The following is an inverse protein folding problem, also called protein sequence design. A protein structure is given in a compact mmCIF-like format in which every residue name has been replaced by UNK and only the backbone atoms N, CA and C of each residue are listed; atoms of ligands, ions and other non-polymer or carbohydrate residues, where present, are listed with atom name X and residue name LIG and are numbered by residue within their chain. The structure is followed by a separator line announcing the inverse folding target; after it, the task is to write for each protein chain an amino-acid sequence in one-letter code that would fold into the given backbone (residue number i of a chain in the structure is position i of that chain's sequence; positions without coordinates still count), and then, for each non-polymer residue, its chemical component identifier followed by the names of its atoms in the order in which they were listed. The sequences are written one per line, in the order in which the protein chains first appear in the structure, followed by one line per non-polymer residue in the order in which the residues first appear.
data_IF_414185353090
#
_entry.id   IF_414185353090
#
_cell.length_a   1.000
_cell.length_b   1.000
_cell.length_c   1.000
_cell.angle_alpha   90.00
_cell.angle_beta   90.00
_cell.angle_gamma   90.00
#
_symmetry.space_group_name_H-M   'P 1'
#
loop_
_entity.id
_entity.type
_entity.pdbx_description
1 polymer ?
#
# COMPACT_ATOMS: atom_id res chain seq x y z
N UNK A 1 -13.40 26.68 -19.14
CA UNK A 1 -13.36 26.81 -17.86
C UNK A 1 -13.89 25.45 -17.14
N UNK A 2 -13.52 24.57 -16.08
CA UNK A 2 -14.29 23.79 -15.95
C UNK A 2 -15.17 24.31 -14.56
N UNK A 3 -16.38 24.26 -14.69
CA UNK A 3 -17.51 25.46 -13.65
C UNK A 3 -16.38 24.06 -11.93
N UNK A 4 -16.59 25.29 -11.47
CA UNK A 4 -15.82 24.66 -9.93
C UNK A 4 -16.72 24.21 -8.98
N UNK A 5 -17.38 22.47 -9.08
CA UNK A 5 -18.70 22.55 -8.83
C UNK A 5 -18.29 22.74 -7.59
N UNK A 6 -19.19 23.85 -6.78
CA UNK A 6 -19.75 24.21 -5.47
C UNK A 6 -20.09 23.00 -4.49
N UNK A 7 -19.16 23.11 -3.12
CA UNK A 7 -19.23 22.17 -1.94
C UNK A 7 -20.72 22.12 -1.52
N UNK A 8 -21.01 20.38 -1.97
CA UNK A 8 -22.94 19.84 -1.13
C UNK A 8 -22.13 20.50 0.00
N UNK A 9 -23.81 21.03 0.64
CA UNK A 9 -23.97 21.71 2.18
C UNK A 9 -23.60 20.27 2.81
N UNK A 10 -23.65 19.52 3.29
CA UNK A 10 -24.06 17.93 3.49
C UNK A 10 -22.74 17.36 3.39
N UNK A 11 -21.41 16.98 3.79
CA UNK A 11 -19.77 16.17 3.70
C UNK A 11 -19.94 15.53 4.49
N UNK A 12 -19.21 14.63 4.11
CA UNK A 12 -19.13 13.54 5.12
C UNK A 12 -17.93 13.77 6.07
N UNK A 13 -17.98 13.76 7.13
CA UNK A 13 -16.87 13.52 8.00
C UNK A 13 -16.33 12.34 7.81
N UNK A 14 -14.63 12.48 7.83
CA UNK A 14 -13.87 11.23 8.02
C UNK A 14 -13.83 10.48 9.33
N UNK A 15 -14.17 10.96 10.62
CA UNK A 15 -14.33 10.25 11.50
C UNK A 15 -15.83 9.00 11.55
N UNK A 16 -17.32 9.71 10.80
CA UNK A 16 -18.35 8.98 10.20
C UNK A 16 -17.70 7.71 8.98
N UNK A 17 -16.74 8.38 8.08
CA UNK A 17 -16.58 7.24 6.82
C UNK A 17 -15.79 6.46 7.36
N UNK A 18 -15.00 6.60 8.48
CA UNK A 18 -13.98 5.50 9.15
C UNK A 18 -14.79 4.72 9.64
N UNK A 19 -15.71 4.91 10.86
CA UNK A 19 -16.64 4.26 11.62
C UNK A 19 -17.24 3.32 10.71
N UNK A 20 -18.15 4.21 9.50
CA UNK A 20 -18.84 3.17 8.83
C UNK A 20 -18.30 1.94 8.22
N UNK A 21 -17.16 2.72 7.89
CA UNK A 21 -16.22 1.36 6.84
C UNK A 21 -15.86 0.60 7.95
N UNK A 22 -15.25 0.59 9.15
CA UNK A 22 -14.90 -0.45 10.56
C UNK A 22 -16.08 -1.11 10.24
N UNK A 23 -17.30 -0.59 10.87
CA UNK A 23 -18.53 -1.56 11.37
C UNK A 23 -18.61 -2.43 9.78
N UNK A 24 -18.67 -1.89 9.07
CA UNK A 24 -18.82 -3.07 7.38
C UNK A 24 -17.45 -3.55 7.42
N UNK A 25 -16.47 -3.55 7.57
CA UNK A 25 -15.71 -4.54 7.19
C UNK A 25 -15.11 -5.59 9.05
N UNK A 26 -15.98 -4.91 9.59
CA UNK A 26 -16.31 -5.71 11.03
C UNK A 26 -17.27 -7.02 10.46
N UNK A 27 -18.15 -6.69 9.92
CA UNK A 27 -19.34 -8.07 9.52
C UNK A 27 -19.10 -8.64 8.80
N UNK A 28 -18.00 -7.59 7.51
CA UNK A 28 -17.72 -8.67 6.14
C UNK A 28 -16.88 -9.96 6.48
N UNK A 29 -16.20 -9.64 7.51
CA UNK A 29 -15.27 -10.83 8.14
C UNK A 29 -15.47 -11.77 9.41
N UNK A 30 -16.76 -11.24 9.83
CA UNK A 30 -17.61 -12.03 10.31
C UNK A 30 -18.02 -13.38 9.80
N UNK A 31 -18.54 -12.52 8.24
CA UNK A 31 -18.99 -13.49 7.54
C UNK A 31 -18.47 -14.69 6.62
N UNK A 32 -17.79 -13.96 6.24
CA UNK A 32 -16.50 -14.32 5.16
C UNK A 32 -15.45 -15.82 5.96
N UNK A 33 -15.23 -15.27 6.75
CA UNK A 33 -14.44 -16.24 7.96
C UNK A 33 -14.94 -17.00 8.92
N UNK A 34 -16.33 -16.79 9.36
CA UNK A 34 -17.37 -17.64 9.85
C UNK A 34 -16.65 -17.15 11.48
N UNK A 35 -16.23 -15.65 11.96
CA UNK A 35 -15.39 -15.78 12.76
C UNK A 35 -15.88 -14.79 13.61
N UNK A 36 -16.29 -15.50 15.16
CA UNK A 36 -17.38 -15.28 15.81
C UNK A 36 -16.11 -14.44 16.64
N UNK A 37 -15.41 -14.68 17.03
CA UNK A 37 -14.42 -13.05 17.95
C UNK A 37 -13.02 -12.72 16.90
N UNK A 38 -13.41 -11.42 16.86
CA UNK A 38 -12.53 -10.78 16.33
C UNK A 38 -12.41 -9.29 16.64
N UNK A 39 -11.31 -8.86 16.70
CA UNK A 39 -10.94 -7.64 17.53
C UNK A 39 -10.81 -6.45 16.38
N UNK A 40 -11.90 -5.32 17.02
CA UNK A 40 -12.28 -4.58 15.87
C UNK A 40 -11.67 -2.85 16.41
N UNK A 41 -11.09 -2.23 16.23
CA UNK A 41 -10.61 -1.28 16.77
C UNK A 41 -10.61 0.41 15.61
N UNK A 42 -11.36 1.78 15.79
CA UNK A 42 -10.59 2.78 15.47
C UNK A 42 -9.49 3.00 15.68
N UNK A 43 -8.53 4.01 15.15
CA UNK A 43 -7.34 4.49 15.39
C UNK A 43 -6.78 3.22 16.42
N UNK A 44 -5.57 2.71 15.36
CA UNK A 44 -4.65 2.10 16.05
C UNK A 44 -2.93 2.35 15.60
N UNK A 45 -2.48 2.55 16.63
CA UNK A 45 -0.87 2.90 16.39
C UNK A 45 -0.35 1.93 16.23
N UNK A 46 1.39 2.16 15.28
CA UNK A 46 2.06 1.31 15.03
C UNK A 46 3.17 1.56 16.38
N UNK A 47 3.87 0.39 16.46
CA UNK A 47 5.00 0.56 17.50
C UNK A 47 6.01 1.88 17.28
N UNK A 48 6.77 2.51 18.47
CA UNK A 48 8.03 3.43 18.29
C UNK A 48 8.68 3.17 17.31
N UNK A 49 9.19 2.02 17.06
CA UNK A 49 10.48 1.56 16.18
C UNK A 49 10.00 1.23 15.09
N UNK A 50 8.75 1.88 14.68
CA UNK A 50 7.75 2.08 13.49
C UNK A 50 7.57 3.30 13.30
N UNK A 51 7.43 4.33 13.58
CA UNK A 51 7.12 5.61 13.54
C UNK A 51 5.92 5.86 14.46
N UNK A 52 5.35 5.46 15.01
CA UNK A 52 4.23 5.79 15.79
C UNK A 52 2.91 6.35 14.74
N UNK A 53 2.69 5.47 13.59
CA UNK A 53 1.79 5.74 12.64
C UNK A 53 0.65 5.64 13.12
N UNK A 54 -0.81 6.23 12.83
CA UNK A 54 -2.21 5.90 13.12
C UNK A 54 -3.13 5.17 11.69
N UNK A 55 -3.44 4.64 11.75
CA UNK A 55 -3.99 3.68 11.29
C UNK A 55 -5.81 4.21 11.18
N UNK A 56 -6.38 4.09 10.68
CA UNK A 56 -7.73 4.70 10.82
C UNK A 56 -8.31 3.54 11.16
N UNK A 57 -8.64 2.21 10.92
CA UNK A 57 -9.59 1.29 11.34
C UNK A 57 -7.97 -0.15 11.06
N UNK A 58 -8.19 -0.55 12.49
CA UNK A 58 -7.52 -1.43 12.88
C UNK A 58 -8.82 -3.11 12.90
N UNK A 59 -8.73 -4.60 11.94
CA UNK A 59 -9.39 -5.67 12.61
C UNK A 59 -8.43 -6.37 12.45
N UNK A 60 -8.61 -7.38 13.35
CA UNK A 60 -7.78 -8.66 13.52
C UNK A 60 -8.58 -9.74 14.30
N UNK A 61 -8.44 -11.53 13.88
CA UNK A 61 -8.81 -12.14 13.98
C UNK A 61 -7.50 -13.61 13.93
N UNK A 62 -7.82 -14.24 15.03
CA UNK A 62 -6.98 -15.43 15.20
C UNK A 62 -7.27 -16.20 13.83
N UNK A 63 -5.73 -16.61 13.45
CA UNK A 63 -5.69 -17.53 12.38
C UNK A 63 -5.15 -19.28 13.02
N UNK A 64 -4.25 -19.14 13.70
CA UNK A 64 -3.99 -20.23 14.71
C UNK A 64 -4.03 -19.77 16.06
N UNK A 65 -3.25 -20.60 16.71
CA UNK A 65 -2.70 -20.60 18.10
C UNK A 65 -1.82 -19.41 18.00
N UNK A 66 -0.29 -19.06 17.25
CA UNK A 66 0.22 -18.05 17.44
C UNK A 66 0.01 -16.73 16.52
N UNK A 67 -0.54 -16.63 15.73
CA UNK A 67 -1.09 -15.75 14.37
C UNK A 67 -1.99 -15.13 14.32
N UNK A 68 -2.40 -14.33 14.11
CA UNK A 68 -3.14 -12.96 13.91
C UNK A 68 -3.24 -12.86 12.66
N UNK A 69 -4.69 -12.66 11.83
CA UNK A 69 -5.04 -12.25 10.46
C UNK A 69 -5.44 -11.11 10.81
N UNK A 70 -4.52 -9.88 10.40
CA UNK A 70 -4.58 -8.47 10.71
C UNK A 70 -5.41 -8.03 9.15
N UNK A 71 -6.04 -7.07 9.46
CA UNK A 71 -6.36 -6.18 8.41
C UNK A 71 -6.90 -4.71 8.74
N UNK A 72 -5.77 -3.85 7.99
CA UNK A 72 -5.81 -2.13 8.09
C UNK A 72 -6.63 -1.65 7.61
N UNK A 73 -7.17 -0.11 7.36
CA UNK A 73 -8.06 0.58 6.92
C UNK A 73 -7.27 1.59 7.04
N UNK A 74 -7.33 2.55 5.44
CA UNK A 74 -7.21 4.42 5.81
C UNK A 74 -8.28 4.86 5.62
N UNK A 75 -9.10 5.78 6.12
CA UNK A 75 -10.11 6.59 5.67
C UNK A 75 -9.92 7.68 5.12
N UNK A 76 -10.45 8.46 4.05
CA UNK A 76 -10.08 9.34 3.43
C UNK A 76 -11.75 10.25 3.16
N UNK A 77 -11.52 11.54 3.74
CA UNK A 77 -12.74 12.49 3.15
C UNK A 77 -12.74 14.00 2.46
N UNK A 78 -13.28 14.63 2.28
CA UNK A 78 -13.13 15.59 1.35
C UNK A 78 -11.95 16.43 1.83
N UNK A 79 -11.64 16.71 2.88
CA UNK A 79 -10.40 17.32 3.22
C UNK A 79 -9.09 17.14 3.26
N UNK A 80 -9.14 15.93 2.32
CA UNK A 80 -7.79 15.02 1.84
C UNK A 80 -7.85 14.72 0.54
N UNK A 81 -8.76 15.41 -0.64
CA UNK A 81 -8.68 15.12 -1.83
C UNK A 81 -6.74 15.35 -2.64
N UNK A 82 -6.56 16.34 -1.67
CA UNK A 82 -5.34 16.27 -2.68
C UNK A 82 -4.00 15.32 -2.43
N UNK A 83 -4.27 14.21 -1.57
CA UNK A 83 -3.61 13.10 -1.30
C UNK A 83 -4.46 11.81 -2.12
N UNK A 84 -5.83 11.91 -2.90
CA UNK A 84 -6.30 10.99 -3.90
C UNK A 84 -5.65 11.07 -4.90
N UNK A 85 -5.09 12.64 -5.46
CA UNK A 85 -4.40 12.91 -6.85
C UNK A 85 -3.24 12.17 -7.49
N UNK A 86 -3.30 10.83 -8.17
CA UNK A 86 -2.42 10.23 -8.92
C UNK A 86 -1.32 11.33 -9.32
N UNK A 87 0.17 11.01 -8.96
CA UNK A 87 0.84 11.55 -9.40
C UNK A 87 2.00 10.70 -10.22
N UNK A 88 2.57 11.26 -11.10
CA UNK A 88 3.61 10.55 -12.33
C UNK A 88 4.69 10.31 -11.47
N UNK A 89 5.44 9.07 -11.41
CA UNK A 89 6.67 8.87 -10.72
C UNK A 89 7.84 8.32 -12.35
N UNK A 90 8.53 9.73 -12.61
CA UNK A 90 9.39 9.97 -13.72
C UNK A 90 10.32 8.37 -13.45
N UNK A 91 11.43 8.61 -12.48
CA UNK A 91 12.29 7.60 -12.54
C UNK A 91 11.79 6.15 -12.77
N UNK A 92 10.97 5.88 -12.45
CA UNK A 92 10.52 4.28 -12.46
C UNK A 92 10.21 4.34 -13.93
N UNK A 93 9.27 5.28 -14.68
CA UNK A 93 9.11 5.31 -16.17
C UNK A 93 9.93 5.24 -17.49
N UNK A 94 10.57 6.35 -16.89
CA UNK A 94 12.53 6.37 -17.82
C UNK A 94 13.25 5.35 -17.48
N UNK A 95 13.32 4.12 -16.06
CA UNK A 95 14.31 3.54 -16.20
C UNK A 95 13.21 2.19 -17.05
N UNK A 96 12.15 2.17 -16.95
CA UNK A 96 11.42 0.74 -17.58
C UNK A 96 11.33 0.99 -19.30
N UNK A 97 11.21 2.41 -19.60
CA UNK A 97 11.24 2.41 -20.85
C UNK A 97 12.51 1.70 -21.63
N UNK A 98 13.63 2.87 -21.10
CA UNK A 98 15.37 2.22 -21.08
C UNK A 98 14.97 0.52 -20.96
N UNK A 99 14.66 -0.05 -20.13
CA UNK A 99 14.93 -1.93 -19.83
C UNK A 99 13.85 -2.63 -21.07
N UNK A 100 12.60 -1.58 -21.40
CA UNK A 100 12.00 -2.18 -22.23
C UNK A 100 12.41 -2.00 -23.88
N UNK A 101 13.40 -1.11 -24.24
CA UNK A 101 14.02 -0.54 -25.40
C UNK A 101 15.44 -1.43 -25.72
N UNK A 102 16.03 -2.14 -24.62
CA UNK A 102 17.08 -2.66 -24.23
C UNK A 102 16.81 -4.30 -24.66
N UNK A 103 15.46 -4.37 -24.24
CA UNK A 103 15.06 -5.68 -24.09
C UNK A 103 14.29 -6.33 -25.63
N UNK A 104 13.82 -5.04 -26.18
CA UNK A 104 13.69 -4.59 -27.75
C UNK A 104 14.49 -4.97 -28.72
N UNK A 105 15.55 -4.06 -28.62
CA UNK A 105 16.92 -4.18 -29.14
C UNK A 105 17.47 -5.29 -29.29
N UNK A 106 17.79 -6.16 -28.08
CA UNK A 106 18.11 -7.70 -27.84
C UNK A 106 17.40 -8.40 -28.57
N UNK A 107 16.06 -8.37 -28.87
CA UNK A 107 15.09 -9.24 -29.96
C UNK A 107 15.52 -9.12 -31.24
N UNK A 108 15.57 -7.75 -31.79
CA UNK A 108 15.78 -7.26 -33.06
C UNK A 108 17.52 -7.78 -33.57
N UNK A 109 18.17 -7.23 -32.48
CA UNK A 109 19.78 -7.45 -32.94
C UNK A 109 20.06 -8.78 -33.24
N UNK A 110 19.42 -10.26 -32.52
CA UNK A 110 19.60 -11.72 -32.99
C UNK A 110 18.98 -11.63 -34.20
N UNK A 111 17.95 -11.43 -34.25
CA UNK A 111 17.45 -11.57 -35.98
C UNK A 111 18.40 -10.14 -36.60
N UNK A 112 19.08 -9.21 -36.56
CA UNK A 112 19.84 -9.11 -37.27
C UNK A 112 21.32 -9.63 -37.13
N UNK A 113 21.70 -9.92 -36.29
CA UNK A 113 22.95 -10.81 -36.55
C UNK A 113 23.02 -11.83 -37.33
N UNK A 114 21.62 -12.46 -37.55
CA UNK A 114 21.38 -14.05 -37.91
C UNK A 114 21.47 -13.26 -39.88
N UNK A 115 20.85 -12.56 -40.34
CA UNK A 115 20.91 -11.62 -41.27
C UNK A 115 22.72 -11.09 -41.74
N UNK A 116 23.23 -11.21 -41.40
CA UNK A 116 24.36 -9.82 -41.28
C UNK A 116 25.56 -10.47 -42.33
N UNK A 117 26.04 -9.40 -43.36
CA UNK A 117 27.32 -9.48 -44.27
C UNK A 117 28.20 -8.29 -44.08
N UNK A 118 27.79 -7.09 -43.55
CA UNK A 118 28.65 -5.89 -43.65
C UNK A 118 28.68 -4.88 -42.64
N UNK A 119 30.02 -4.40 -42.04
CA UNK A 119 30.38 -3.95 -41.13
C UNK A 119 30.14 -2.47 -40.67
N UNK A 120 29.70 -1.57 -41.22
CA UNK A 120 29.24 -0.27 -40.55
C UNK A 120 27.79 -0.38 -40.17
N UNK A 121 27.38 -1.39 -39.87
CA UNK A 121 25.64 -1.43 -38.83
C UNK A 121 25.90 -1.86 -37.75
N UNK A 122 27.21 -1.36 -36.87
CA UNK A 122 27.27 -1.42 -35.00
C UNK A 122 26.64 -0.74 -34.59
N UNK A 123 26.05 0.96 -35.60
CA UNK A 123 25.17 2.27 -34.78
C UNK A 123 23.99 1.76 -34.60
N UNK A 124 23.50 0.79 -35.36
CA UNK A 124 22.19 0.51 -35.64
C UNK A 124 21.87 0.03 -33.95
N UNK A 125 22.15 -0.70 -33.49
CA UNK A 125 21.39 -1.18 -31.94
C UNK A 125 20.81 0.27 -30.83
N UNK A 126 22.39 1.30 -31.35
CA UNK A 126 21.95 2.12 -30.00
C UNK A 126 20.74 3.34 -30.76
N UNK A 127 20.64 3.27 -32.23
CA UNK A 127 19.22 3.66 -32.96
C UNK A 127 18.09 3.16 -32.59
N UNK A 128 18.21 1.85 -32.39
CA UNK A 128 16.87 0.98 -32.44
C UNK A 128 16.80 1.35 -30.17
N UNK A 129 17.55 0.95 -29.76
CA UNK A 129 17.41 1.05 -28.25
C UNK A 129 16.75 2.12 -28.57
N UNK A 130 17.15 3.56 -28.72
CA UNK A 130 16.58 4.55 -28.35
C UNK A 130 15.31 5.04 -29.06
N UNK A 131 14.77 4.88 -29.96
CA UNK A 131 13.75 5.34 -31.02
C UNK A 131 12.39 4.06 -30.01
N UNK A 132 13.44 3.14 -29.82
CA UNK A 132 12.10 1.84 -28.89
C UNK A 132 11.84 2.48 -27.59
N UNK A 133 13.24 3.00 -26.57
CA UNK A 133 12.70 3.42 -25.46
C UNK A 133 11.73 4.29 -25.87
N UNK A 134 12.46 5.44 -26.43
CA UNK A 134 11.14 6.74 -27.06
C UNK A 134 9.53 6.60 -27.01
N UNK A 135 9.69 5.78 -28.07
CA UNK A 135 8.15 5.81 -29.00
C UNK A 135 7.48 4.14 -27.05
N UNK A 136 8.35 4.12 -26.73
CA UNK A 136 7.77 3.65 -25.17
C UNK A 136 7.46 4.33 -23.98
N UNK A 137 8.24 5.39 -23.90
CA UNK A 137 7.65 6.88 -23.23
C UNK A 137 6.71 7.29 -23.84
N UNK A 138 6.28 7.13 -24.86
CA UNK A 138 5.55 7.84 -25.61
C UNK A 138 3.85 7.52 -25.17
N UNK A 139 4.09 6.12 -25.80
CA UNK A 139 2.50 4.83 -25.69
C UNK A 139 2.20 5.21 -24.35
N UNK A 140 2.93 4.92 -23.08
CA UNK A 140 3.13 4.61 -21.51
C UNK A 140 2.85 6.04 -20.84
N UNK A 141 3.24 7.34 -21.58
CA UNK A 141 3.21 8.41 -20.53
C UNK A 141 1.83 8.75 -20.09
N UNK A 142 0.80 8.18 -19.90
CA UNK A 142 -0.68 8.44 -19.01
C UNK A 142 -0.84 7.26 -18.24
N UNK A 143 -0.17 6.18 -18.42
CA UNK A 143 -0.17 4.73 -18.05
C UNK A 143 -0.63 4.95 -16.57
N UNK A 144 -1.55 4.57 -15.85
CA UNK A 144 -1.67 3.82 -14.27
C UNK A 144 0.06 3.35 -13.59
N UNK A 145 0.54 2.92 -14.09
CA UNK A 145 1.61 1.90 -14.01
C UNK A 145 3.23 2.73 -13.18
N UNK A 146 2.91 3.87 -13.62
CA UNK A 146 3.72 4.88 -13.67
C UNK A 146 3.35 5.78 -12.72
N UNK A 147 1.82 5.85 -12.02
CA UNK A 147 0.99 6.61 -10.99
C UNK A 147 1.48 6.16 -9.89
N UNK A 148 1.89 6.96 -8.52
CA UNK A 148 1.65 6.72 -7.47
C UNK A 148 0.86 7.69 -6.77
N UNK A 149 0.25 7.66 -5.25
CA UNK A 149 -0.79 8.41 -4.55
C UNK A 149 -0.28 8.39 -3.21
N UNK A 150 -0.22 9.59 -2.60
CA UNK A 150 -0.12 9.61 -1.18
C UNK A 150 -0.39 8.81 -0.19
N UNK A 151 -2.56 8.77 -0.19
CA UNK A 151 -2.98 7.73 0.01
C UNK A 151 -2.41 6.69 0.29
N UNK A 152 -1.75 5.72 -0.70
CA UNK A 152 -1.50 4.59 -0.83
C UNK A 152 0.22 4.47 0.03
N UNK A 153 0.70 5.25 -0.23
CA UNK A 153 2.11 5.29 0.57
C UNK A 153 1.80 5.25 1.99
N UNK A 154 0.73 6.09 2.43
CA UNK A 154 -0.14 6.19 4.15
C UNK A 154 -0.74 4.36 4.44
N UNK A 155 -1.42 3.74 3.53
CA UNK A 155 -1.89 2.62 3.60
C UNK A 155 -0.68 1.66 4.15
N UNK A 156 0.24 1.68 2.98
CA UNK A 156 1.22 1.01 3.36
C UNK A 156 2.46 1.60 4.53
N UNK A 157 2.52 1.88 5.85
CA UNK A 157 2.37 2.33 6.45
C UNK A 157 2.20 1.67 8.01
N UNK A 158 0.83 0.27 7.15
CA UNK A 158 0.08 0.34 8.26
C UNK A 158 0.47 -1.40 8.10
N UNK A 159 1.09 -2.27 8.24
CA UNK A 159 1.67 -3.48 7.49
C UNK A 159 0.13 -4.99 7.88
N UNK A 160 -0.33 -5.31 7.24
CA UNK A 160 -1.49 -5.90 7.51
C UNK A 160 -2.06 -7.18 6.04
N UNK A 161 -2.49 -8.42 6.43
CA UNK A 161 -2.66 -9.32 5.42
C UNK A 161 -3.74 -8.48 4.17
N UNK A 162 -4.55 -8.12 4.66
CA UNK A 162 -5.74 -7.50 3.79
C UNK A 162 -5.40 -6.18 4.00
N UNK A 163 -5.56 -5.13 3.03
CA UNK A 163 -5.28 -3.42 3.49
C UNK A 163 -6.51 -2.31 2.46
N UNK A 164 -7.19 -1.85 3.05
CA UNK A 164 -8.40 -1.00 2.81
C UNK A 164 -8.18 0.25 2.62
N UNK A 165 -8.58 1.23 1.07
CA UNK A 165 -8.95 2.19 1.49
C UNK A 165 -10.56 2.74 1.54
N UNK A 166 -10.76 3.30 2.39
CA UNK A 166 -12.24 3.97 2.70
C UNK A 166 -12.03 5.45 2.69
N UNK A 167 -13.55 5.57 1.45
CA UNK A 167 -13.61 6.78 0.37
C UNK A 167 -15.02 7.58 0.74
N UNK A 168 -14.95 8.48 0.95
CA UNK A 168 -16.23 9.12 0.81
C UNK A 168 -16.85 9.45 -0.51
N UNK A 169 -17.91 9.44 -1.05
CA UNK A 169 -18.73 9.44 -2.19
C UNK A 169 -18.37 10.84 -2.62
N UNK A 170 -18.47 11.58 -2.01
CA UNK A 170 -19.12 13.34 -2.40
C UNK A 170 -17.20 13.53 -2.75
N UNK A 171 -16.22 12.95 -1.84
CA UNK A 171 -14.95 13.42 -1.94
C UNK A 171 -14.65 12.60 -3.22
N UNK A 172 -14.72 11.96 -3.44
CA UNK A 172 -14.34 10.67 -5.30
C UNK A 172 -15.32 11.34 -6.37
N UNK A 173 -16.38 11.91 -5.81
CA UNK A 173 -17.34 12.78 -6.96
C UNK A 173 -16.48 13.97 -7.35
N UNK A 174 -15.23 14.73 -6.62
CA UNK A 174 -15.16 16.24 -7.04
C UNK A 174 -14.06 15.43 -7.51
N UNK A 175 -12.93 14.14 -7.87
CA UNK A 175 -12.05 14.07 -8.90
C UNK A 175 -12.75 13.89 -10.45
N UNK A 176 -11.37 14.17 -10.95
CA UNK A 176 -12.38 13.96 -12.46
C UNK A 176 -12.14 12.40 -12.75
N UNK A 177 -12.96 12.56 -13.77
CA UNK A 177 -13.75 11.00 -13.86
C UNK A 177 -12.41 9.56 -14.36
N UNK A 178 -11.57 10.62 -14.82
CA UNK A 178 -9.98 9.64 -15.67
C UNK A 178 -9.08 9.15 -14.70
N UNK A 179 -8.86 10.49 -13.28
CA UNK A 179 -8.26 9.78 -12.08
C UNK A 179 -9.01 9.25 -11.32
N UNK A 180 -10.77 9.62 -11.70
CA UNK A 180 -10.98 8.06 -10.74
C UNK A 180 -10.61 6.60 -10.84
N UNK A 181 -10.96 6.50 -12.14
CA UNK A 181 -10.85 5.11 -12.68
C UNK A 181 -9.23 5.34 -12.24
N UNK A 182 -8.56 5.56 -12.40
CA UNK A 182 -6.82 5.30 -12.22
C UNK A 182 -6.87 5.26 -11.13
N UNK A 183 -7.31 5.53 -10.18
CA UNK A 183 -7.34 5.74 -8.32
C UNK A 183 -7.83 3.91 -8.24
N UNK A 184 -8.74 3.51 -8.57
CA UNK A 184 -9.34 2.63 -8.84
C UNK A 184 -8.26 1.52 -9.21
N UNK A 185 -7.47 1.40 -10.54
CA UNK A 185 -6.72 0.81 -11.39
C UNK A 185 -5.20 0.57 -10.21
N UNK A 186 -5.13 1.43 -9.86
CA UNK A 186 -3.73 1.99 -8.62
C UNK A 186 -3.85 0.96 -7.71
N UNK A 187 -5.28 0.90 -6.89
CA UNK A 187 -5.64 0.19 -5.70
C UNK A 187 -5.66 -1.11 -6.06
N UNK A 188 -6.40 -1.50 -6.96
CA UNK A 188 -6.30 -2.92 -7.68
C UNK A 188 -4.83 -3.50 -8.28
N UNK A 189 -3.88 -2.90 -8.74
CA UNK A 189 -2.66 -2.89 -9.24
C UNK A 189 -1.33 -3.49 -7.63
N UNK A 190 -1.99 -3.16 -6.80
CA UNK A 190 -1.44 -2.92 -5.04
C UNK A 190 -1.97 -3.59 -4.51
N UNK A 191 -3.03 -4.37 -4.83
CA UNK A 191 -3.81 -5.37 -3.63
C UNK A 191 -4.85 -4.65 -2.67
N UNK A 192 -5.06 -3.30 -2.91
CA UNK A 192 -5.39 -2.88 -1.81
C UNK A 192 -6.85 -2.71 -1.76
N UNK A 193 -8.37 -2.97 -1.05
CA UNK A 193 -9.34 -2.76 -1.04
C UNK A 193 -9.64 -1.79 -1.31
N UNK A 194 -11.17 -1.50 -1.82
CA UNK A 194 -12.29 0.35 -2.27
C UNK A 194 -13.40 -0.10 -1.52
N UNK A 195 -13.76 0.70 -0.30
CA UNK A 195 -14.64 0.92 0.24
C UNK A 195 -15.24 2.43 -0.39
N UNK A 196 -16.53 2.27 -0.72
CA UNK A 196 -16.97 4.02 -0.77
C UNK A 196 -18.18 4.31 0.29
N UNK A 197 -17.87 5.17 1.03
CA UNK A 197 -19.18 5.76 2.20
C UNK A 197 -20.49 6.53 1.22
N UNK A 198 -21.40 6.00 0.87
CA UNK A 198 -22.46 7.43 0.62
C UNK A 198 -23.04 7.78 1.47
N UNK A 199 -23.42 9.19 0.96
CA UNK A 199 -23.91 10.22 2.03
C UNK A 199 -25.14 9.57 2.87
N UNK A 200 -26.10 8.56 2.21
CA UNK A 200 -26.92 7.35 3.08
C UNK A 200 -26.19 7.05 4.14
N UNK A 201 -24.79 7.11 4.25
CA UNK A 201 -24.01 5.88 5.48
C UNK A 201 -23.79 4.56 4.75
N UNK A 202 -24.93 4.00 3.41
CA UNK A 202 -23.89 2.71 3.33
C UNK A 202 -22.84 2.57 2.48
N UNK A 203 -22.20 1.43 2.91
CA UNK A 203 -20.86 1.26 2.57
C UNK A 203 -21.01 0.19 1.27
N UNK A 204 -20.22 0.53 0.16
CA UNK A 204 -20.27 -0.13 -1.26
C UNK A 204 -18.94 -0.50 -1.33
N UNK A 205 -18.61 -1.66 -1.72
CA UNK A 205 -17.09 -2.54 -1.93
C UNK A 205 -16.85 -2.33 -2.93
N UNK A 206 -16.17 -1.27 -3.66
CA UNK A 206 -15.99 -0.95 -4.81
C UNK A 206 -15.05 -2.44 -5.61
N UNK A 207 -14.23 -2.69 -4.75
CA UNK A 207 -13.02 -3.42 -5.10
C UNK A 207 -12.34 -4.31 -4.14
N UNK A 208 -13.09 -5.44 -3.53
CA UNK A 208 -12.14 -6.66 -2.81
C UNK A 208 -10.02 -6.40 -2.63
N UNK A 209 -9.87 -6.57 -1.09
CA UNK A 209 -8.75 -6.97 -0.98
C UNK A 209 -8.37 -8.21 -1.90
N UNK A 210 -6.45 -7.99 -1.99
CA UNK A 210 -6.04 -9.68 -1.76
C UNK A 210 -5.22 -9.72 -1.12
N UNK A 211 -5.22 -10.64 0.10
CA UNK A 211 -4.55 -11.17 0.59
C UNK A 211 -2.65 -11.15 0.18
N UNK A 212 -2.05 -10.37 1.32
CA UNK A 212 -0.29 -10.71 0.85
C UNK A 212 -0.01 -11.74 0.63
N UNK A 213 0.12 -12.71 0.04
CA UNK A 213 0.68 -13.78 -0.02
C UNK A 213 2.42 -14.08 0.36
N UNK A 214 3.35 -12.63 0.05
CA UNK A 214 4.52 -12.95 0.48
C UNK A 214 5.03 -12.49 1.54
N UNK A 215 4.20 -13.12 2.92
CA UNK A 215 4.16 -12.94 4.23
C UNK A 215 3.64 -13.82 4.81
N UNK A 216 2.88 -14.67 4.28
CA UNK A 216 2.47 -16.25 4.73
C UNK A 216 3.63 -17.13 6.45
N UNK A 217 4.74 -16.21 6.82
CA UNK A 217 5.47 -16.60 7.83
C UNK A 217 5.50 -15.24 8.46
N UNK A 218 4.84 -14.07 8.18
CA UNK A 218 5.23 -13.08 8.82
C UNK A 218 3.69 -12.92 10.29
N UNK A 219 3.95 -12.21 10.97
CA UNK A 219 2.76 -11.99 11.77
C UNK A 219 2.81 -10.41 11.93
N UNK A 220 1.87 -9.64 11.52
CA UNK A 220 1.48 -8.09 11.16
C UNK A 220 1.36 -7.76 12.74
N UNK A 221 0.56 -7.90 13.44
CA UNK A 221 -0.11 -7.65 14.67
C UNK A 221 1.43 -7.35 15.36
N UNK A 222 2.72 -7.70 15.58
CA UNK A 222 3.79 -7.64 15.72
C UNK A 222 3.71 -6.13 15.85
N UNK A 223 3.68 -5.23 14.67
CA UNK A 223 3.75 -3.83 13.86
C UNK A 223 3.18 -2.88 14.80
N UNK A 224 2.03 -3.56 15.76
CA UNK A 224 0.87 -2.83 16.00
C UNK A 224 1.63 -1.91 17.65
N UNK A 225 0.84 -0.83 18.37
CA UNK A 225 1.41 -1.07 20.05
C UNK A 225 0.51 -2.10 20.71
N UNK A 226 -1.16 -1.43 20.61
CA UNK A 226 -1.51 -2.71 21.41
C UNK A 226 -1.32 -3.83 21.04
N UNK A 227 -0.32 -5.06 20.58
CA UNK A 227 -0.08 -5.91 20.09
C UNK A 227 -0.26 -7.27 21.22
N UNK A 228 -0.20 -6.99 22.61
CA UNK A 228 -0.42 -7.82 23.46
C UNK A 228 -1.92 -8.17 24.43
N UNK A 229 -2.46 -6.82 24.04
CA UNK A 229 -3.71 -6.25 24.32
C UNK A 229 -4.81 -7.24 23.33
N UNK A 230 -4.96 -7.64 22.11
CA UNK A 230 -5.26 -7.74 21.19
C UNK A 230 -5.05 -9.18 21.10
N UNK A 231 -3.52 -9.84 21.72
CA UNK A 231 -3.27 -11.47 21.56
C UNK A 231 -4.01 -11.69 22.98
N UNK A 232 -4.23 -10.87 23.92
CA UNK A 232 -5.16 -11.43 25.29
C UNK A 232 -6.66 -11.42 24.48
N UNK A 233 -6.69 -10.70 23.91
CA UNK A 233 -8.29 -10.46 23.59
C UNK A 233 -8.87 -11.66 22.35
N UNK A 234 -7.82 -11.88 21.80
CA UNK A 234 -8.16 -13.13 20.60
C UNK A 234 -7.83 -14.94 21.21
N UNK A 235 -7.55 -14.57 22.56
CA UNK A 235 -7.14 -15.47 22.78
C UNK A 235 -6.22 -16.49 23.01
N UNK A 236 -5.09 -16.00 22.06
CA UNK A 236 -3.33 -15.98 22.16
C UNK A 236 -2.76 -15.86 22.83
N UNK A 237 -1.73 -16.96 22.96
CA UNK A 237 -0.61 -16.71 23.74
C UNK A 237 0.28 -15.41 23.24
N UNK A 238 1.05 -14.70 24.53
CA UNK A 238 1.62 -13.82 24.27
C UNK A 238 3.10 -14.31 24.09
N UNK A 239 3.43 -13.66 22.64
CA UNK A 239 4.99 -14.18 21.89
C UNK A 239 5.97 -13.68 23.11
N UNK A 240 6.87 -14.51 23.51
CA UNK A 240 7.94 -14.48 24.92
C UNK A 240 8.81 -13.23 24.13
N UNK A 241 8.69 -12.24 24.45
CA UNK A 241 9.55 -11.31 23.67
C UNK A 241 11.60 -11.97 23.60
N UNK A 242 11.68 -11.83 22.20
CA UNK A 242 13.21 -12.52 21.91
C UNK A 242 13.73 -11.52 22.65
N UNK A 243 14.26 -11.17 24.15
CA UNK A 243 14.98 -10.40 25.00
C UNK A 243 16.65 -10.75 23.65
N UNK A 244 16.25 -9.46 22.88
CA UNK A 244 17.44 -9.15 22.32
C UNK A 244 18.44 -8.52 23.31
N UNK A 245 19.58 -9.85 23.02
CA UNK A 245 20.77 -9.71 23.89
C UNK A 245 21.76 -8.01 23.76
N UNK A 246 21.60 -7.13 24.17
CA UNK A 246 22.25 -6.18 23.88
C UNK A 246 22.92 -5.19 25.05
N UNK A 247 22.90 -6.04 26.34
CA UNK A 247 23.29 -5.92 27.60
C UNK A 247 24.84 -6.70 27.75
N UNK A 248 25.27 -6.88 27.14
CA UNK A 248 27.17 -7.25 27.32
C UNK A 248 28.66 -7.09 27.03
N UNK A 249 28.55 -5.77 26.07
CA UNK A 249 29.49 -5.55 25.25
C UNK A 249 30.18 -4.15 25.91
N UNK A 250 29.56 -4.01 27.45
CA UNK A 250 30.14 -2.30 27.71
C UNK A 250 31.00 -2.30 29.14
N UNK A 251 30.56 -3.49 29.64
CA UNK A 251 31.11 -3.66 30.92
C UNK A 251 32.27 -4.45 31.01
N UNK A 252 33.53 -4.67 29.98
CA UNK A 252 34.94 -4.97 30.64
C UNK A 252 35.51 -4.12 29.44
N UNK A 253 36.09 -2.84 30.00
CA UNK A 253 37.03 -2.43 30.04
C UNK A 253 37.82 -1.52 31.32
N UNK A 254 37.75 -2.69 32.51
CA UNK A 254 38.84 -1.83 33.54
C UNK A 254 39.71 -2.18 33.68
N UNK A 255 41.48 -2.19 33.28
CA UNK A 255 42.21 -2.22 34.09
C UNK A 255 42.55 -1.20 35.17
N UNK A 256 42.49 -0.86 36.12
CA UNK A 256 43.26 -1.55 37.37
C UNK A 256 44.99 -1.18 37.14
N UNK A 257 45.46 0.17 38.30
CA UNK A 257 46.30 0.18 38.52
C UNK A 257 47.63 0.24 38.39
N UNK A 258 48.39 1.74 38.80
CA UNK A 258 49.67 1.14 38.88
C UNK A 258 50.28 2.88 39.19
N UNK A 259 50.05 3.57 40.72
CA UNK A 259 50.86 2.88 41.91
C UNK A 259 52.27 3.78 41.49
N UNK A 260 52.48 4.76 42.31
CA UNK A 260 54.24 5.78 43.11
C UNK A 260 54.10 6.67 41.80
#
# INVERSE_FOLDING_TARGET
MAKKKVAPKDRLEEITVQKRAQAYLEQYYKIKHSQKHLFSNIEERTKKKYGMKRADGLLAYKLNKRRAYVVSMEAKSHKTLPALRPYRVNKVWIRDSFWKGFLFTLATGVLFFAWREDGWLVLMPFVVLTLAALVHMMLFRNSYKYQEMEVIHQVFQYPANEQWLSLSEDSFDMIKEHLRMNLVKICKARDIGVLMVDKDLHVNMIHPPVARKRYWFYDYLAYYHNEEAIRKHLGMNPRAEKKTNKKKKTAKKKPSKKKK
#
